data_IF_439221773502
#
_entry.id   IF_439221773502
#
_cell.length_a   1.000
_cell.length_b   1.000
_cell.length_c   1.000
_cell.angle_alpha   90.00
_cell.angle_beta   90.00
_cell.angle_gamma   90.00
#
_symmetry.space_group_name_H-M   'P 1'
#
loop_
_entity.id
_entity.type
_entity.pdbx_description
1 polymer ?
#
# COMPACT_ATOMS: atom_id res chain seq x y z
N UNK A 1 13.42 24.26 1.74
CA UNK A 1 13.02 23.81 0.50
C UNK A 1 12.45 22.78 -0.20
N UNK A 2 10.90 22.96 -0.56
CA UNK A 2 10.95 21.82 -1.20
C UNK A 2 11.18 21.17 -2.18
N UNK A 3 11.53 19.61 -2.28
CA UNK A 3 12.50 19.04 -3.70
C UNK A 3 11.96 19.70 -4.89
N UNK A 4 12.38 20.54 -5.48
CA UNK A 4 12.25 21.07 -6.88
C UNK A 4 12.86 20.12 -7.61
N UNK A 5 11.99 19.52 -9.22
CA UNK A 5 12.41 18.74 -10.40
C UNK A 5 13.37 19.29 -10.47
N UNK A 6 14.55 17.96 -11.05
CA UNK A 6 15.76 17.87 -11.91
C UNK A 6 15.11 18.59 -13.23
N UNK A 7 15.85 19.92 -13.62
CA UNK A 7 15.63 20.25 -14.61
C UNK A 7 16.92 19.35 -15.84
N UNK A 8 16.46 19.55 -17.09
CA UNK A 8 17.77 19.14 -17.74
C UNK A 8 18.93 19.67 -17.78
N UNK A 9 18.87 20.73 -17.65
CA UNK A 9 20.00 21.84 -17.67
C UNK A 9 20.77 21.88 -16.05
N UNK A 10 20.28 21.60 -15.32
CA UNK A 10 20.87 21.44 -14.36
C UNK A 10 21.29 19.64 -13.61
N UNK A 11 20.88 19.10 -14.67
CA UNK A 11 21.32 17.88 -14.52
C UNK A 11 22.36 17.38 -14.88
N UNK A 12 23.74 16.46 -14.63
CA UNK A 12 24.72 15.32 -14.90
C UNK A 12 24.51 13.96 -14.52
N UNK A 13 25.06 13.37 -15.58
CA UNK A 13 25.28 12.18 -15.45
C UNK A 13 26.16 11.63 -14.20
N UNK A 14 25.74 10.88 -13.34
CA UNK A 14 26.98 10.38 -12.17
C UNK A 14 25.84 11.42 -11.37
N UNK A 15 24.84 11.98 -11.09
CA UNK A 15 24.26 12.79 -10.59
C UNK A 15 23.34 11.48 -9.86
N UNK A 16 23.26 11.39 -7.96
CA UNK A 16 22.22 11.47 -7.17
C UNK A 16 20.68 11.64 -7.73
N UNK A 17 19.97 10.94 -8.04
CA UNK A 17 18.45 11.51 -7.87
C UNK A 17 17.41 10.91 -7.18
N UNK A 18 16.27 10.86 -7.25
CA UNK A 18 14.94 10.43 -6.15
C UNK A 18 13.86 10.47 -6.96
N UNK A 19 13.13 9.84 -7.03
CA UNK A 19 11.72 9.48 -7.59
C UNK A 19 10.53 10.54 -6.91
N UNK A 20 9.69 11.03 -7.22
CA UNK A 20 8.34 11.07 -6.48
C UNK A 20 7.95 10.04 -5.21
N UNK A 21 8.53 8.52 -5.66
CA UNK A 21 8.23 8.11 -4.74
C UNK A 21 9.09 7.45 -3.63
N UNK A 22 10.10 8.13 -3.68
CA UNK A 22 11.68 8.11 -2.61
C UNK A 22 12.77 7.39 -3.05
N UNK A 23 12.41 6.62 -4.17
CA UNK A 23 13.30 5.75 -4.85
C UNK A 23 14.26 6.17 -5.37
N UNK A 24 15.16 6.02 -4.66
CA UNK A 24 17.19 6.51 -5.11
C UNK A 24 17.78 5.52 -6.68
N UNK A 25 18.45 6.88 -7.06
CA UNK A 25 18.84 5.74 -8.00
C UNK A 25 20.09 6.99 -8.63
N UNK A 26 21.00 6.40 -9.76
CA UNK A 26 22.36 7.12 -10.56
C UNK A 26 21.74 7.44 -11.69
N UNK A 27 21.85 9.19 -12.06
CA UNK A 27 21.69 9.57 -13.36
C UNK A 27 22.64 8.53 -14.74
N UNK A 28 22.43 8.01 -15.57
CA UNK A 28 23.48 7.58 -16.22
C UNK A 28 23.68 8.01 -17.92
N UNK A 29 22.00 7.92 -17.98
CA UNK A 29 22.19 8.86 -19.19
C UNK A 29 21.17 10.56 -19.32
N UNK A 30 20.97 10.96 -20.39
CA UNK A 30 20.24 12.24 -20.66
C UNK A 30 19.97 12.16 -22.41
N UNK A 31 18.66 12.71 -22.72
CA UNK A 31 18.33 13.00 -24.34
C UNK A 31 17.40 13.51 -24.23
N UNK A 32 16.70 13.31 -25.62
CA UNK A 32 15.86 13.79 -26.47
C UNK A 32 15.62 11.99 -27.35
N UNK A 33 14.18 12.13 -26.70
CA UNK A 33 13.91 10.70 -27.72
C UNK A 33 12.72 10.97 -28.36
N UNK A 34 12.15 10.42 -29.59
CA UNK A 34 10.84 10.88 -30.30
C UNK A 34 10.10 9.98 -29.91
N UNK A 35 8.59 9.99 -30.36
CA UNK A 35 7.61 8.64 -29.56
C UNK A 35 8.16 7.67 -30.09
N UNK A 36 8.51 6.98 -31.39
CA UNK A 36 8.89 5.39 -31.31
C UNK A 36 10.20 5.18 -30.66
N UNK A 37 11.02 5.62 -30.00
CA UNK A 37 12.29 5.19 -29.50
C UNK A 37 12.01 5.69 -27.98
N UNK A 38 10.73 6.21 -27.35
CA UNK A 38 10.58 5.75 -25.38
C UNK A 38 10.20 4.98 -25.32
N UNK A 39 9.67 4.35 -24.15
CA UNK A 39 9.13 3.66 -23.83
C UNK A 39 7.60 3.47 -23.55
N UNK A 40 7.27 4.71 -23.75
CA UNK A 40 6.20 4.85 -23.72
C UNK A 40 5.32 5.83 -24.76
N UNK A 41 5.94 5.77 -25.81
CA UNK A 41 5.28 6.68 -27.06
C UNK A 41 5.13 8.19 -26.75
N UNK A 42 6.04 8.60 -26.16
CA UNK A 42 6.04 10.27 -25.54
C UNK A 42 7.35 10.94 -26.51
N UNK A 43 7.40 11.80 -27.09
CA UNK A 43 8.40 12.65 -27.48
C UNK A 43 8.36 13.80 -26.04
N UNK A 44 10.09 13.48 -26.21
CA UNK A 44 10.53 14.94 -25.11
C UNK A 44 12.22 14.52 -24.28
N UNK A 45 12.40 15.41 -23.50
CA UNK A 45 13.21 15.24 -22.87
C UNK A 45 13.46 13.82 -21.72
N UNK A 46 14.56 12.78 -21.88
CA UNK A 46 14.53 11.79 -20.85
C UNK A 46 15.29 11.78 -20.37
N UNK A 47 15.78 11.60 -18.87
CA UNK A 47 17.32 10.99 -18.12
C UNK A 47 17.18 9.18 -17.85
N UNK A 48 18.14 8.72 -18.29
CA UNK A 48 18.29 7.58 -18.02
C UNK A 48 18.80 7.52 -16.65
N UNK A 49 18.12 6.32 -15.93
CA UNK A 49 18.31 6.18 -14.26
C UNK A 49 18.48 4.57 -14.14
N UNK A 50 19.68 4.14 -13.13
CA UNK A 50 19.74 3.50 -13.21
C UNK A 50 19.24 3.36 -11.29
N UNK A 51 18.27 2.67 -10.42
CA UNK A 51 17.87 2.61 -9.53
C UNK A 51 18.45 1.72 -8.79
N UNK A 52 19.02 1.79 -7.58
CA UNK A 52 19.61 1.17 -6.51
C UNK A 52 18.71 -0.50 -6.19
N UNK A 53 17.91 -0.31 -6.64
CA UNK A 53 17.01 -1.75 -6.07
C UNK A 53 16.46 -2.29 -7.72
N UNK A 54 16.68 -3.53 -7.82
CA UNK A 54 15.87 -3.95 -9.14
C UNK A 54 14.52 -3.92 -8.50
N UNK A 55 13.60 -3.84 -10.10
CA UNK A 55 11.75 -4.19 -10.27
C UNK A 55 11.34 -4.68 -10.98
N UNK A 56 10.34 -5.42 -10.53
CA UNK A 56 9.79 -6.18 -11.59
C UNK A 56 8.59 -5.38 -12.73
N UNK A 57 8.56 -3.94 -12.30
CA UNK A 57 8.06 -2.88 -13.44
C UNK A 57 8.26 -3.18 -14.44
N UNK A 58 7.66 -3.32 -15.59
CA UNK A 58 8.41 -3.66 -17.03
C UNK A 58 8.53 -2.72 -17.85
N UNK A 59 8.53 -1.79 -17.16
CA UNK A 59 9.55 -0.52 -17.58
C UNK A 59 10.96 -0.06 -17.46
N UNK A 60 11.54 -1.25 -16.32
CA UNK A 60 12.96 -1.44 -15.67
C UNK A 60 13.72 -2.29 -16.86
N UNK A 61 14.48 -2.34 -16.90
CA UNK A 61 15.47 -2.84 -17.95
C UNK A 61 17.05 -2.63 -17.58
N UNK A 62 17.94 -3.37 -18.75
CA UNK A 62 19.16 -3.13 -18.32
C UNK A 62 20.37 -1.73 -18.78
N UNK A 63 19.08 -0.84 -19.07
CA UNK A 63 19.49 0.28 -20.06
C UNK A 63 19.13 -0.03 -21.38
N UNK A 64 18.43 -0.57 -21.99
CA UNK A 64 18.10 -0.98 -23.52
C UNK A 64 16.83 -0.76 -23.57
N UNK A 65 16.35 -0.25 -24.38
CA UNK A 65 14.80 -0.28 -25.16
C UNK A 65 14.71 -0.12 -26.65
N UNK A 66 13.53 -1.13 -26.92
CA UNK A 66 13.26 -0.87 -28.67
C UNK A 66 14.58 -1.36 -29.28
N UNK A 67 15.57 -2.36 -28.73
CA UNK A 67 16.98 -2.71 -29.18
C UNK A 67 17.93 -1.30 -29.14
N UNK A 68 17.60 -0.20 -28.88
CA UNK A 68 18.85 0.93 -28.29
C UNK A 68 19.42 0.65 -26.81
N UNK A 69 20.56 0.99 -26.88
CA UNK A 69 20.75 1.03 -25.76
C UNK A 69 21.84 2.14 -25.10
N UNK A 70 20.80 3.12 -24.11
CA UNK A 70 20.52 4.13 -23.71
C UNK A 70 22.60 4.29 -22.93
N UNK A 71 22.29 3.10 -22.05
CA UNK A 71 23.18 3.35 -21.00
C UNK A 71 23.59 2.15 -20.56
N UNK A 72 24.37 1.25 -19.84
CA UNK A 72 24.81 0.31 -18.87
C UNK A 72 24.29 0.05 -17.35
N UNK A 73 24.35 -0.64 -16.96
CA UNK A 73 23.22 -0.77 -15.69
C UNK A 73 22.88 -2.59 -15.77
N UNK A 74 22.39 -2.54 -14.28
CA UNK A 74 22.01 -4.18 -13.88
C UNK A 74 20.91 -4.51 -14.27
N UNK A 75 20.43 -5.70 -15.01
CA UNK A 75 19.04 -6.06 -14.93
C UNK A 75 18.34 -5.99 -14.37
N UNK A 76 17.17 -5.32 -14.78
CA UNK A 76 15.49 -4.01 -14.30
C UNK A 76 16.10 -3.39 -13.41
N UNK A 77 17.27 -2.72 -13.24
CA UNK A 77 17.39 -1.37 -12.30
C UNK A 77 17.42 -0.16 -13.42
N UNK A 78 17.99 -0.38 -14.77
CA UNK A 78 17.81 1.03 -15.43
C UNK A 78 15.84 1.40 -15.99
N UNK A 79 16.16 2.90 -16.19
CA UNK A 79 14.56 3.13 -16.26
C UNK A 79 14.60 4.89 -17.35
N UNK A 80 14.17 4.54 -18.14
CA UNK A 80 13.90 6.40 -19.01
C UNK A 80 12.47 6.53 -18.22
N UNK A 81 13.04 7.94 -17.50
CA UNK A 81 11.93 8.99 -17.17
C UNK A 81 12.19 10.46 -17.96
N UNK A 82 10.85 10.90 -18.09
CA UNK A 82 10.53 12.63 -18.50
C UNK A 82 11.45 13.17 -17.45
N UNK A 83 11.98 14.26 -17.98
CA UNK A 83 12.17 15.63 -17.86
C UNK A 83 11.23 16.02 -16.94
N UNK A 84 11.14 16.43 -15.23
CA UNK A 84 10.16 17.14 -14.62
C UNK A 84 9.46 15.69 -13.38
N UNK A 85 10.13 14.31 -13.65
CA UNK A 85 9.47 13.26 -12.71
C UNK A 85 10.55 12.87 -11.79
N UNK A 86 11.86 13.60 -11.54
CA UNK A 86 12.74 13.10 -10.55
C UNK A 86 13.45 14.47 -9.79
N UNK A 87 13.98 14.27 -8.60
CA UNK A 87 14.49 15.23 -8.02
C UNK A 87 16.23 14.91 -7.90
N UNK A 88 16.75 16.17 -7.02
CA UNK A 88 18.17 15.85 -6.59
C UNK A 88 18.09 15.12 -5.51
N UNK A 89 18.75 13.89 -4.95
CA UNK A 89 18.45 12.99 -4.50
C UNK A 89 19.07 13.80 -2.73
N UNK A 90 17.88 13.45 -1.82
CA UNK A 90 17.96 14.71 -0.56
C UNK A 90 16.86 13.65 0.43
N UNK A 91 17.00 12.42 0.59
CA UNK A 91 16.46 11.12 1.28
C UNK A 91 17.33 11.04 2.31
N UNK A 92 18.85 11.12 1.87
CA UNK A 92 19.64 10.76 2.61
C UNK A 92 20.41 11.56 4.05
N UNK A 93 20.43 12.72 3.46
CA UNK A 93 20.56 14.22 4.30
C UNK A 93 19.21 14.28 5.02
N UNK A 94 17.88 13.83 4.70
CA UNK A 94 16.96 14.23 5.57
C UNK A 94 16.28 13.10 6.56
N UNK A 95 16.95 11.63 6.56
CA UNK A 95 17.27 10.55 7.78
C UNK A 95 18.08 11.08 8.57
N UNK A 96 19.50 11.53 7.96
CA UNK A 96 20.13 11.93 9.04
C UNK A 96 19.85 12.20 10.19
N UNK A 97 19.11 13.78 9.73
CA UNK A 97 18.38 14.83 10.34
C UNK A 97 17.25 14.08 11.31
N UNK A 98 16.78 13.69 10.93
CA UNK A 98 15.52 12.38 11.89
C UNK A 98 15.92 11.59 12.57
N UNK A 99 17.25 10.89 12.68
CA UNK A 99 18.17 10.12 13.29
C UNK A 99 18.97 11.18 14.30
N UNK A 100 19.11 12.43 13.90
CA UNK A 100 19.89 13.27 14.73
C UNK A 100 18.98 13.71 15.86
N UNK A 101 17.85 14.27 15.64
CA UNK A 101 16.68 14.74 16.13
C UNK A 101 15.94 13.35 17.37
N UNK A 102 15.63 12.65 16.58
CA UNK A 102 14.47 11.92 17.54
C UNK A 102 15.43 10.60 18.31
N UNK A 103 16.81 10.46 17.59
CA UNK A 103 17.56 9.22 18.00
C UNK A 103 16.81 7.73 18.42
N UNK A 104 17.05 7.05 19.52
CA UNK A 104 16.34 6.06 20.30
C UNK A 104 15.10 5.55 19.66
N UNK A 105 14.63 6.19 19.50
CA UNK A 105 12.74 6.66 19.16
C UNK A 105 12.66 5.80 17.90
N UNK A 106 13.65 6.28 16.85
CA UNK A 106 13.79 6.07 15.53
C UNK A 106 14.91 5.08 14.94
N UNK A 107 16.06 4.14 15.84
CA UNK A 107 17.22 3.66 16.00
C UNK A 107 16.96 2.48 14.78
N UNK A 108 15.80 1.94 15.17
CA UNK A 108 15.27 0.80 14.58
C UNK A 108 14.78 0.85 13.30
N UNK A 109 14.43 1.97 12.83
CA UNK A 109 13.55 2.01 11.79
C UNK A 109 14.47 2.08 10.61
N UNK A 110 13.71 1.67 9.62
CA UNK A 110 13.89 1.41 8.26
C UNK A 110 14.06 3.03 7.09
N UNK A 111 14.68 3.49 6.82
CA UNK A 111 15.02 4.41 6.22
C UNK A 111 13.82 4.93 5.33
N UNK A 112 13.47 4.21 4.52
CA UNK A 112 12.03 4.17 4.19
C UNK A 112 10.51 4.54 5.10
N UNK A 113 10.70 4.15 5.95
CA UNK A 113 9.64 4.71 6.94
C UNK A 113 9.79 6.13 7.54
N UNK A 114 11.09 6.78 7.79
CA UNK A 114 11.52 7.91 7.64
C UNK A 114 11.00 8.88 6.44
N UNK A 115 11.56 8.47 5.11
CA UNK A 115 11.58 9.39 4.05
C UNK A 115 9.87 9.37 3.64
N UNK A 116 9.47 8.79 3.97
CA UNK A 116 7.61 8.80 4.23
C UNK A 116 6.64 9.78 4.75
N UNK A 117 7.22 9.82 6.02
CA UNK A 117 7.03 11.38 6.79
C UNK A 117 7.32 12.58 5.84
N UNK A 118 8.82 12.58 5.46
CA UNK A 118 9.59 13.54 4.24
C UNK A 118 8.78 13.87 3.38
N UNK A 119 8.16 12.76 2.46
CA UNK A 119 7.48 13.01 1.31
C UNK A 119 5.85 13.48 1.65
N UNK A 120 5.43 13.17 2.94
CA UNK A 120 3.83 14.04 2.82
C UNK A 120 4.09 15.03 3.53
N UNK A 121 5.26 15.74 3.92
CA UNK A 121 5.25 16.85 4.53
C UNK A 121 6.21 17.68 3.32
N UNK A 122 6.06 16.99 1.70
CA UNK A 122 7.24 17.82 1.30
C UNK A 122 8.16 18.32 1.11
N UNK A 123 8.96 17.35 2.20
CA UNK A 123 10.01 17.84 2.94
C UNK A 123 10.38 19.09 3.90
N UNK A 124 9.26 19.75 4.23
CA UNK A 124 9.56 20.69 5.17
C UNK A 124 10.22 20.42 6.92
N UNK A 125 11.14 19.90 6.90
CA UNK A 125 11.36 19.49 8.42
C UNK A 125 10.99 20.01 9.90
N UNK A 126 10.25 21.05 9.62
CA UNK A 126 9.95 21.60 10.77
C UNK A 126 8.45 21.10 10.95
N UNK A 127 7.81 20.52 9.56
CA UNK A 127 6.25 19.70 9.66
C UNK A 127 6.84 18.69 9.70
N UNK A 128 7.86 17.91 8.87
CA UNK A 128 8.19 16.66 9.19
C UNK A 128 8.48 16.38 10.34
N UNK A 129 9.16 17.17 11.39
CA UNK A 129 9.52 16.68 12.74
C UNK A 129 7.97 17.00 13.79
N UNK A 130 7.10 17.89 13.42
CA UNK A 130 5.89 18.11 13.96
C UNK A 130 5.17 16.91 13.88
N UNK A 131 4.90 15.92 12.69
CA UNK A 131 4.64 15.32 11.95
C UNK A 131 4.30 13.70 12.62
N UNK A 132 6.30 13.94 12.65
CA UNK A 132 6.80 12.57 13.10
C UNK A 132 6.86 12.45 14.85
N UNK A 133 6.86 13.41 15.67
CA UNK A 133 6.61 13.55 16.64
C UNK A 133 5.23 13.32 17.76
N UNK A 134 4.04 13.70 16.80
CA UNK A 134 2.65 13.66 17.02
C UNK A 134 2.47 12.24 16.97
N UNK A 135 3.09 11.41 15.68
CA UNK A 135 3.03 10.06 15.27
C UNK A 135 3.80 9.34 16.60
N UNK A 136 5.20 9.37 17.21
CA UNK A 136 5.33 8.71 18.70
C UNK A 136 4.70 9.03 19.68
N UNK A 137 3.90 9.84 19.73
CA UNK A 137 2.95 10.00 20.75
C UNK A 137 2.00 9.14 20.57
N UNK A 138 1.64 9.17 19.19
CA UNK A 138 0.45 8.12 19.15
C UNK A 138 0.48 6.83 19.18
N UNK A 139 1.59 6.14 18.62
CA UNK A 139 2.36 4.77 18.69
C UNK A 139 2.56 4.47 20.37
N UNK A 140 2.59 5.45 21.31
CA UNK A 140 3.18 5.42 22.56
C UNK A 140 1.81 4.73 23.22
N UNK A 141 0.63 5.82 22.99
CA UNK A 141 -0.97 5.53 23.78
C UNK A 141 -1.59 4.33 22.96
N UNK A 142 -1.75 4.33 21.53
CA UNK A 142 -2.57 3.33 20.65
C UNK A 142 -1.95 2.18 20.96
N UNK A 143 -0.66 2.21 20.77
CA UNK A 143 0.21 0.67 20.92
C UNK A 143 -0.67 0.39 19.79
N UNK A 144 -0.39 0.51 18.09
CA UNK A 144 -0.62 -0.18 16.95
C UNK A 144 -0.19 -1.46 17.05
N UNK A 145 -0.67 -2.89 16.51
CA UNK A 145 0.09 -4.00 16.61
C UNK A 145 -0.41 -5.01 15.40
N UNK A 146 0.39 -5.27 14.64
CA UNK A 146 -0.09 -6.28 13.30
C UNK A 146 -0.62 -7.60 13.85
N UNK A 147 -0.62 -7.84 14.96
CA UNK A 147 -1.04 -9.16 15.72
C UNK A 147 -1.98 -9.08 17.04
N UNK A 148 -3.07 -8.16 16.67
CA UNK A 148 -4.53 -7.40 17.85
C UNK A 148 -4.97 -8.70 17.86
N UNK A 149 -5.42 -9.17 18.78
CA UNK A 149 -6.86 -9.83 18.21
C UNK A 149 -8.64 -9.52 18.07
N UNK A 150 -9.35 -9.72 16.85
CA UNK A 150 -10.43 -9.34 16.82
C UNK A 150 -11.47 -10.06 17.14
N UNK A 151 -12.71 -9.83 17.18
CA UNK A 151 -13.84 -10.84 16.92
C UNK A 151 -13.86 -11.93 15.53
N UNK A 152 -13.87 -13.07 15.50
CA UNK A 152 -13.57 -13.15 14.09
C UNK A 152 -14.86 -13.37 13.47
N UNK A 153 -15.96 -12.85 14.04
CA UNK A 153 -17.02 -12.58 12.86
C UNK A 153 -17.10 -11.11 11.67
N UNK A 154 -15.88 -10.46 12.76
CA UNK A 154 -15.92 -9.56 11.70
C UNK A 154 -14.94 -9.95 10.19
N UNK A 155 -14.25 -10.70 9.73
CA UNK A 155 -13.86 -11.06 8.64
C UNK A 155 -15.33 -11.60 7.78
N UNK A 156 -16.51 -11.97 8.43
CA UNK A 156 -17.39 -12.20 7.55
C UNK A 156 -18.56 -11.01 7.49
N UNK A 157 -18.17 -10.39 8.21
CA UNK A 157 -18.94 -9.03 8.19
C UNK A 157 -18.38 -8.15 7.09
N UNK A 158 -17.29 -8.23 7.36
CA UNK A 158 -16.69 -6.94 6.19
C UNK A 158 -15.00 -8.12 5.73
N UNK A 159 -15.07 -8.68 4.42
CA UNK A 159 -14.20 -9.38 4.15
C UNK A 159 -13.13 -8.55 3.97
N UNK A 160 -11.85 -8.98 3.88
CA UNK A 160 -10.23 -7.96 4.11
C UNK A 160 -9.08 -8.79 4.03
N UNK A 161 -8.13 -8.63 3.22
CA UNK A 161 -6.67 -9.09 3.47
C UNK A 161 -6.08 -8.97 2.13
N UNK A 162 -4.69 -9.14 2.93
CA UNK A 162 -3.56 -9.03 1.69
C UNK A 162 -3.29 -9.88 0.65
N UNK A 163 -2.99 -10.21 -0.55
CA UNK A 163 -3.06 -11.22 -1.36
C UNK A 163 -1.75 -12.11 -1.34
N UNK A 164 -0.86 -11.40 -0.88
CA UNK A 164 0.65 -11.90 -0.90
C UNK A 164 1.16 -11.68 -1.92
N UNK A 165 1.30 -11.02 -3.07
CA UNK A 165 1.55 -10.36 -4.34
C UNK A 165 1.20 -9.18 -3.89
N UNK A 166 2.28 -8.46 -5.29
CA UNK A 166 2.48 -6.83 -5.50
C UNK A 166 1.84 -6.89 -6.78
N UNK A 167 1.51 -5.37 -7.12
CA UNK A 167 1.67 -4.66 -8.70
C UNK A 167 2.73 -4.63 -8.95
N UNK A 168 2.96 -4.39 -10.30
CA UNK A 168 4.10 -3.99 -10.76
C UNK A 168 4.79 -2.86 -10.03
N UNK A 169 4.79 -1.76 -9.65
CA UNK A 169 5.46 -0.82 -8.98
C UNK A 169 5.85 -1.49 -7.14
N UNK A 170 5.50 -2.66 -7.01
CA UNK A 170 6.12 -3.62 -6.29
C UNK A 170 4.90 -2.89 -4.46
N UNK A 171 3.75 -2.55 -4.97
CA UNK A 171 2.66 -2.04 -3.65
C UNK A 171 2.18 -3.75 -3.52
N UNK A 172 2.48 -3.90 -2.04
CA UNK A 172 1.04 -4.92 -1.65
C UNK A 172 -0.46 -4.87 -1.83
N UNK A 173 -0.88 -5.96 -2.56
CA UNK A 173 -2.06 -6.02 -2.76
C UNK A 173 -2.84 -6.09 -1.55
N UNK A 174 -4.11 -4.94 -1.40
CA UNK A 174 -4.56 -5.40 -0.17
C UNK A 174 -6.00 -5.33 -0.94
N UNK A 175 -7.12 -6.23 -0.35
CA UNK A 175 -8.46 -6.23 -0.65
C UNK A 175 -9.48 -5.75 0.18
N UNK A 176 -10.59 -5.31 0.15
CA UNK A 176 -11.59 -5.01 0.94
C UNK A 176 -12.96 -4.86 0.03
N UNK A 177 -13.77 -5.52 0.98
CA UNK A 177 -15.27 -5.94 0.44
C UNK A 177 -15.98 -5.36 1.44
N UNK A 178 -16.37 -4.25 1.71
CA UNK A 178 -17.05 -3.42 2.59
C UNK A 178 -18.72 -4.28 2.02
N UNK A 179 -20.01 -3.96 3.09
CA UNK A 179 -20.89 -4.66 2.95
C UNK A 179 -21.25 -6.13 2.21
N UNK A 180 -20.05 -7.37 2.56
CA UNK A 180 -20.04 -8.55 2.11
C UNK A 180 -21.30 -9.35 1.66
N UNK A 181 -21.49 -9.05 -0.13
CA UNK A 181 -22.69 -9.47 -0.84
C UNK A 181 -24.35 -9.55 -0.03
N UNK A 182 -24.22 -8.18 0.62
CA UNK A 182 -24.73 -7.29 1.51
C UNK A 182 -25.55 -8.27 2.70
N UNK A 183 -24.43 -9.06 3.18
CA UNK A 183 -24.96 -9.63 4.97
C UNK A 183 -24.71 -8.50 5.84
N UNK A 184 -23.75 -7.46 5.87
CA UNK A 184 -23.29 -6.97 6.96
C UNK A 184 -23.49 -5.20 6.29
N UNK A 185 -24.27 -4.25 6.76
CA UNK A 185 -24.33 -3.15 5.46
C UNK A 185 -23.42 -2.27 6.88
N UNK A 186 -22.96 -0.95 6.31
CA UNK A 186 -22.19 -0.20 6.84
C UNK A 186 -22.78 0.55 8.26
N UNK A 187 -23.87 0.35 8.39
CA UNK A 187 -24.49 0.57 9.75
C UNK A 187 -24.46 -0.29 10.47
N UNK A 188 -25.05 -0.92 10.18
CA UNK A 188 -24.76 -2.44 11.73
C UNK A 188 -23.35 -2.92 11.92
N UNK A 189 -22.45 -2.88 10.78
CA UNK A 189 -21.23 -2.92 10.77
C UNK A 189 -20.38 -1.93 12.05
N UNK A 190 -20.60 -0.81 12.11
CA UNK A 190 -20.25 0.20 12.91
C UNK A 190 -20.97 0.15 14.36
N UNK A 191 -22.18 -0.37 14.19
CA UNK A 191 -23.35 -0.61 15.70
C UNK A 191 -22.61 -1.74 16.01
N UNK A 192 -22.21 -3.02 15.37
CA UNK A 192 -21.43 -4.44 16.14
C UNK A 192 -19.83 -4.16 16.03
N UNK A 193 -19.46 -3.41 15.57
CA UNK A 193 -18.02 -3.00 16.38
C UNK A 193 -17.29 -1.96 16.95
N UNK A 194 -18.17 -1.05 16.70
CA UNK A 194 -17.98 0.24 17.07
C UNK A 194 -17.31 1.29 16.74
N UNK A 195 -16.64 2.18 16.11
CA UNK A 195 -15.55 3.03 15.61
C UNK A 195 -14.49 2.97 16.32
N UNK A 196 -14.37 2.48 17.98
CA UNK A 196 -12.96 2.86 18.36
C UNK A 196 -12.56 1.82 18.18
N UNK A 197 -12.78 0.10 18.05
CA UNK A 197 -12.60 -1.36 17.61
C UNK A 197 -12.34 -1.46 15.91
N UNK A 198 -12.74 -0.37 15.07
CA UNK A 198 -12.90 -0.19 13.90
C UNK A 198 -11.51 0.31 13.34
N UNK A 199 -11.32 1.62 14.25
CA UNK A 199 -9.73 1.85 14.18
C UNK A 199 -8.87 1.40 14.52
N UNK A 200 -8.64 0.25 15.44
CA UNK A 200 -7.52 -0.54 16.24
C UNK A 200 -7.52 -1.47 14.88
N UNK A 201 -8.85 -2.22 14.44
CA UNK A 201 -8.38 -3.09 13.02
C UNK A 201 -8.12 -2.68 12.03
N UNK A 202 -8.59 -1.64 11.43
CA UNK A 202 -7.84 -1.49 10.48
C UNK A 202 -6.47 -0.73 10.50
N UNK A 203 -5.79 -0.26 11.93
CA UNK A 203 -4.51 0.01 11.77
C UNK A 203 -3.67 -1.24 12.17
N UNK A 204 -3.82 -2.36 12.95
CA UNK A 204 -3.59 -3.53 12.77
C UNK A 204 -3.57 -4.17 10.96
N UNK A 205 -4.38 -3.81 10.28
CA UNK A 205 -4.40 -4.10 8.97
C UNK A 205 -3.17 -3.58 8.65
N UNK A 206 -3.08 -2.16 8.72
CA UNK A 206 -1.84 -1.57 8.20
C UNK A 206 -0.40 -1.73 8.52
N UNK A 207 -0.28 -2.25 9.87
CA UNK A 207 0.92 -2.38 10.62
C UNK A 207 1.00 -4.18 9.96
N UNK A 208 -0.05 -5.04 9.60
CA UNK A 208 0.16 -6.22 9.35
C UNK A 208 0.98 -6.39 7.33
N UNK A 209 0.44 -5.07 7.22
CA UNK A 209 1.43 -4.79 5.27
C UNK A 209 2.94 -3.90 5.65
N UNK A 210 3.09 -3.17 7.08
CA UNK A 210 4.26 -2.89 7.51
C UNK A 210 5.26 -4.02 7.58
N UNK A 211 4.96 -5.25 8.85
CA UNK A 211 5.30 -5.85 8.81
C UNK A 211 5.86 -6.85 7.95
N UNK A 212 4.92 -7.23 6.61
CA UNK A 212 5.21 -7.65 5.53
C UNK A 212 6.61 -7.16 4.35
N UNK A 213 6.72 -5.48 4.95
CA UNK A 213 7.10 -4.45 4.20
C UNK A 213 8.88 -4.58 4.70
N UNK A 214 8.80 -4.78 6.19
CA UNK A 214 10.30 -5.14 7.13
C UNK A 214 10.63 -6.57 6.45
N UNK A 215 9.73 -7.29 6.81
CA UNK A 215 9.78 -9.19 6.08
C UNK A 215 10.94 -8.92 4.84
N UNK A 216 10.66 -7.82 4.12
CA UNK A 216 11.17 -8.16 2.67
C UNK A 216 12.42 -7.17 2.67
N UNK A 217 12.99 -5.90 3.72
CA UNK A 217 13.50 -4.83 3.68
C UNK A 217 13.29 -3.88 2.51
N UNK A 218 12.23 -3.81 3.07
CA UNK A 218 10.94 -2.75 2.46
C UNK A 218 11.28 -2.92 0.73
N UNK A 219 11.23 -4.26 0.04
CA UNK A 219 11.20 -4.01 -1.35
C UNK A 219 9.64 -3.40 -1.74
N UNK A 220 8.65 -4.26 -1.22
CA UNK A 220 7.48 -3.51 -1.28
C UNK A 220 7.48 -2.21 -0.37
N UNK A 221 7.06 -1.04 -0.64
CA UNK A 221 7.63 0.35 0.26
C UNK A 221 5.91 0.74 0.20
N UNK A 222 4.48 0.05 -0.19
CA UNK A 222 3.24 0.91 0.04
C UNK A 222 2.12 -0.30 -0.58
N UNK A 223 1.16 0.03 -0.26
CA UNK A 223 -0.11 -0.85 -0.93
C UNK A 223 -1.02 -0.09 -2.16
N UNK A 224 -1.07 -1.28 -2.75
CA UNK A 224 -2.23 -0.94 -3.45
C UNK A 224 -3.56 -1.50 -2.91
N UNK A 225 -4.88 -0.76 -2.86
CA UNK A 225 -5.38 -1.11 -2.51
C UNK A 225 -6.89 -1.20 -3.53
N UNK A 226 -7.71 -2.89 -2.89
CA UNK A 226 -9.16 -2.74 -4.12
C UNK A 226 -9.85 -2.88 -3.27
N UNK A 227 -10.78 -1.94 -3.39
CA UNK A 227 -12.13 -1.91 -2.54
C UNK A 227 -13.18 -1.96 -3.48
N UNK A 228 -14.16 -3.31 -3.25
CA UNK A 228 -15.77 -3.36 -3.66
C UNK A 228 -16.50 -2.82 -3.29
N UNK A 229 -17.09 -2.04 -3.81
CA UNK A 229 -18.80 -0.80 -3.31
C UNK A 229 -20.13 -1.68 -3.66
N UNK A 230 -20.06 -2.76 -4.16
CA UNK A 230 -21.23 -3.24 -4.97
C UNK A 230 -22.38 -3.56 -3.79
N UNK A 231 -22.01 -4.03 -3.01
CA UNK A 231 -23.31 -4.27 -2.04
C UNK A 231 -23.16 -3.29 -0.63
N UNK A 232 -22.65 -2.04 -1.01
CA UNK A 232 -22.98 -0.86 -0.12
C UNK A 232 -24.08 0.16 -0.61
N UNK A 233 -25.00 0.02 -0.27
CA UNK A 233 -26.58 0.43 -0.27
C UNK A 233 -27.16 1.63 -0.04
N UNK A 234 -26.07 2.48 0.78
CA UNK A 234 -26.95 3.94 0.79
C UNK A 234 -25.46 4.58 1.53
N UNK A 235 -25.47 6.22 1.56
CA UNK A 235 -24.14 6.95 2.57
C UNK A 235 -25.53 7.10 3.67
N UNK A 236 -24.61 6.66 4.48
CA UNK A 236 -25.37 6.91 6.19
C UNK A 236 -24.53 7.21 7.01
N UNK A 237 -24.89 7.94 8.14
CA UNK A 237 -23.47 9.03 8.85
C UNK A 237 -22.83 8.36 9.61
N UNK A 238 -23.59 6.95 10.12
CA UNK A 238 -22.31 5.41 10.16
C UNK A 238 -21.25 5.63 8.98
N UNK A 239 -21.70 5.28 7.73
CA UNK A 239 -20.41 5.50 6.52
C UNK A 239 -19.81 6.57 6.72
N UNK A 240 -19.93 7.72 6.92
CA UNK A 240 -19.33 9.27 6.87
C UNK A 240 -18.29 8.58 8.24
N UNK A 241 -19.04 8.52 9.33
CA UNK A 241 -18.29 8.10 10.68
C UNK A 241 -17.03 7.15 10.39
N UNK A 242 -17.38 5.96 9.91
CA UNK A 242 -16.44 5.09 9.53
C UNK A 242 -15.09 5.30 8.52
N UNK A 243 -15.51 5.98 7.18
CA UNK A 243 -14.75 6.75 6.77
C UNK A 243 -13.68 7.49 7.05
N UNK A 244 -14.67 8.78 7.87
CA UNK A 244 -13.74 10.31 8.79
C UNK A 244 -12.42 8.80 9.64
N UNK A 245 -13.28 8.09 10.40
CA UNK A 245 -11.97 7.46 11.20
C UNK A 245 -10.58 6.74 10.55
N UNK A 246 -11.32 6.14 9.48
CA UNK A 246 -10.17 5.46 8.71
C UNK A 246 -9.15 6.83 8.01
N UNK A 247 -9.77 7.62 7.50
CA UNK A 247 -8.88 9.04 6.72
C UNK A 247 -8.20 9.30 8.39
N UNK A 248 -8.40 9.55 9.26
CA UNK A 248 -7.84 10.16 10.80
C UNK A 248 -6.71 9.26 10.50
N UNK A 249 -6.78 8.22 10.92
CA UNK A 249 -5.76 6.81 11.25
C UNK A 249 -4.78 7.20 10.50
N UNK A 250 -5.00 6.92 8.88
CA UNK A 250 -4.14 6.94 8.04
C UNK A 250 -3.50 8.36 7.70
N UNK A 251 -4.08 9.37 7.72
CA UNK A 251 -3.25 10.74 7.21
C UNK A 251 -2.45 11.37 8.91
N UNK A 252 -3.11 10.82 9.78
CA UNK A 252 -1.88 11.02 10.67
C UNK A 252 -0.67 10.51 11.63
N UNK A 253 -1.39 9.02 11.13
CA UNK A 253 -0.07 8.04 11.52
C UNK A 253 0.47 7.26 10.53
N UNK A 254 0.21 6.95 9.62
CA UNK A 254 0.73 6.45 8.04
C UNK A 254 0.81 7.03 6.59
N UNK A 255 1.53 8.55 7.28
CA UNK A 255 2.07 9.05 5.48
C UNK A 255 2.28 7.93 4.99
N UNK A 256 2.12 8.07 3.28
CA UNK A 256 2.34 7.64 2.61
C UNK A 256 2.81 6.21 2.45
N UNK A 257 1.58 5.45 2.77
CA UNK A 257 1.42 3.98 3.19
C UNK A 257 0.54 3.65 1.53
N UNK A 258 -0.24 4.33 0.71
CA UNK A 258 -1.04 4.28 0.05
C UNK A 258 -0.17 4.53 -1.25
N UNK A 259 -0.03 3.81 -2.06
CA UNK A 259 0.08 4.15 -3.73
C UNK A 259 -0.20 3.81 -4.50
N UNK A 260 -1.94 3.32 -4.43
CA UNK A 260 -2.87 3.64 -5.40
C UNK A 260 -4.06 2.66 -4.94
N UNK A 261 -5.38 3.32 -5.15
CA UNK A 261 -6.58 2.87 -5.06
C UNK A 261 -7.17 2.22 -6.24
N UNK A 262 -7.95 1.14 -6.27
CA UNK A 262 -8.87 1.32 -7.16
C UNK A 262 -10.48 0.69 -6.71
N UNK A 263 -11.40 1.63 -7.03
CA UNK A 263 -12.96 1.11 -6.21
C UNK A 263 -13.50 1.21 -7.46
N UNK A 264 -13.79 -0.61 -7.18
CA UNK A 264 -14.46 -1.17 -8.54
C UNK A 264 -16.31 -1.47 -7.91
N UNK A 265 -17.18 -1.64 -8.98
CA UNK A 265 -18.26 -1.55 -8.95
C UNK A 265 -19.30 -0.67 -8.09
N UNK A 266 -18.83 0.64 -8.29
CA UNK A 266 -18.97 1.91 -8.05
C UNK A 266 -20.40 2.16 -7.77
N UNK A 267 -21.46 2.07 -6.83
CA UNK A 267 -22.87 2.31 -6.95
C UNK A 267 -23.24 3.89 -7.56
N UNK A 268 -24.16 3.79 -8.32
CA UNK A 268 -24.44 4.92 -8.41
C UNK A 268 -24.51 6.16 -7.88
N UNK A 269 -25.24 6.36 -6.43
CA UNK A 269 -25.27 7.30 -5.30
C UNK A 269 -23.92 7.57 -5.05
N UNK A 270 -22.68 6.59 -5.21
CA UNK A 270 -21.58 6.79 -4.47
C UNK A 270 -20.69 8.19 -5.10
N UNK A 271 -20.93 8.47 -6.60
CA UNK A 271 -21.41 9.83 -6.53
C UNK A 271 -21.20 11.13 -6.39
N UNK A 272 -22.17 11.05 -5.42
CA UNK A 272 -22.51 11.79 -4.59
C UNK A 272 -21.82 11.91 -3.14
N UNK A 273 -21.77 10.60 -2.66
CA UNK A 273 -20.64 10.06 -1.45
C UNK A 273 -20.55 10.86 -1.56
N UNK A 274 -18.87 10.55 -2.71
CA UNK A 274 -17.26 10.61 -3.03
C UNK A 274 -17.44 12.01 -2.49
N UNK A 275 -18.49 13.24 -3.34
CA UNK A 275 -18.05 14.62 -2.57
C UNK A 275 -17.93 14.75 -1.02
N UNK A 276 -18.70 14.38 -0.47
CA UNK A 276 -18.91 14.34 1.17
C UNK A 276 -17.32 13.64 1.87
N UNK A 277 -16.90 12.27 1.25
CA UNK A 277 -15.88 11.48 1.61
C UNK A 277 -14.52 12.56 1.11
N UNK A 278 -14.88 12.88 0.40
CA UNK A 278 -13.28 14.05 -0.30
C UNK A 278 -12.62 14.10 0.07
N UNK A 279 -13.71 15.42 1.23
CA UNK A 279 -13.15 16.04 1.78
C UNK A 279 -12.22 15.73 2.93
N UNK A 280 -12.54 14.74 3.58
CA UNK A 280 -11.42 13.84 4.57
C UNK A 280 -9.75 13.36 3.54
N UNK A 281 -9.97 13.54 2.23
CA UNK A 281 -9.13 13.14 1.79
C UNK A 281 -8.14 14.28 1.14
N UNK A 282 -6.42 14.54 1.35
CA UNK A 282 -6.06 15.15 0.80
C UNK A 282 -5.60 15.22 -0.65
N UNK A 283 -5.30 16.47 -1.34
CA UNK A 283 -5.25 16.54 -3.06
C UNK A 283 -4.10 15.53 -3.36
N UNK A 284 -2.74 14.66 -2.28
CA UNK A 284 -2.36 13.55 -3.25
C UNK A 284 -2.84 12.51 -3.04
N UNK A 285 -3.64 12.23 -2.25
CA UNK A 285 -4.40 10.86 -1.88
C UNK A 285 -5.39 10.70 -2.98
N UNK A 286 -6.30 11.48 -2.98
CA UNK A 286 -7.39 11.85 -4.14
C UNK A 286 -7.28 11.44 -5.49
N UNK A 287 -5.87 11.71 -5.58
CA UNK A 287 -4.65 11.53 -6.91
C UNK A 287 -4.66 10.56 -6.63
N UNK A 288 -4.36 9.47 -6.12
CA UNK A 288 -4.21 8.01 -6.33
C UNK A 288 -5.05 6.83 -6.46
N UNK A 289 -6.48 7.55 -6.50
CA UNK A 289 -7.51 6.93 -6.46
C UNK A 289 -8.14 6.84 -7.85
N UNK A 290 -8.88 5.40 -8.31
CA UNK A 290 -8.96 5.29 -9.87
C UNK A 290 -10.56 4.39 -9.52
N UNK A 291 -11.76 4.88 -10.23
CA UNK A 291 -12.49 5.13 -9.93
C UNK A 291 -12.93 3.72 -11.14
N UNK A 292 -13.43 2.63 -10.91
CA UNK A 292 -13.52 1.68 -12.22
C UNK A 292 -15.00 1.30 -12.63
N UNK A 293 -15.05 2.13 -13.63
CA UNK A 293 -16.41 1.50 -14.87
C UNK A 293 -16.99 0.41 -14.51
N UNK A 294 -18.19 0.15 -14.44
CA UNK A 294 -18.67 -1.27 -14.45
C UNK A 294 -18.62 -1.90 -15.86
N UNK A 295 -17.77 -3.72 -15.12
CA UNK A 295 -16.96 -4.42 -16.08
C UNK A 295 -15.50 -4.10 -16.60
N UNK A 296 -15.24 -2.90 -16.13
CA UNK A 296 -13.97 -2.07 -16.60
C UNK A 296 -12.83 -2.42 -15.57
N UNK A 297 -12.88 -2.81 -14.66
CA UNK A 297 -12.15 -3.02 -13.43
C UNK A 297 -10.63 -3.92 -13.73
N UNK A 298 -11.01 -4.97 -14.68
CA UNK A 298 -9.88 -5.99 -14.89
C UNK A 298 -8.88 -4.80 -16.34
N UNK A 299 -10.00 -4.19 -16.74
CA UNK A 299 -9.19 -3.76 -18.31
C UNK A 299 -7.70 -2.86 -17.57
N UNK A 300 -8.55 -1.40 -16.42
CA UNK A 300 -8.36 -0.74 -15.79
C UNK A 300 -6.58 -1.10 -14.80
N UNK A 301 -6.85 -2.49 -14.44
CA UNK A 301 -5.88 -3.34 -13.82
C UNK A 301 -4.67 -4.01 -14.24
N UNK A 302 -5.21 -4.86 -15.32
CA UNK A 302 -3.99 -4.83 -16.37
C UNK A 302 -2.64 -4.20 -16.88
N UNK A 303 -2.61 -2.72 -16.66
CA UNK A 303 -1.88 -2.02 -17.51
C UNK A 303 -1.00 -1.81 -15.22
N UNK A 304 -1.25 -2.38 -13.92
CA UNK A 304 -0.57 -1.97 -12.59
C UNK A 304 -0.43 -3.51 -12.25
N UNK A 305 -0.82 -4.08 -12.70
CA UNK A 305 -0.48 -5.48 -11.84
C UNK A 305 -0.93 -6.70 -13.13
N UNK A 306 -0.33 -7.91 -12.60
CA UNK A 306 0.09 -9.14 -13.54
C UNK A 306 -2.16 -9.45 -13.35
N UNK A 307 -2.09 -9.95 -14.57
CA UNK A 307 -3.67 -10.70 -14.73
C UNK A 307 -3.89 -11.84 -13.59
N UNK A 308 -2.84 -12.84 -13.53
CA UNK A 308 -3.33 -13.67 -12.33
C UNK A 308 -3.59 -13.18 -10.75
N UNK A 309 -2.95 -11.76 -10.77
CA UNK A 309 -3.06 -11.51 -9.57
C UNK A 309 -4.64 -10.35 -9.51
N UNK A 310 -4.99 -10.43 -10.21
CA UNK A 310 -6.75 -9.20 -9.80
C UNK A 310 -7.69 -10.07 -9.27
N UNK A 311 -7.98 -9.53 -8.47
CA UNK A 311 -8.87 -10.44 -7.56
C UNK A 311 -10.54 -10.79 -8.16
N UNK A 312 -10.84 -12.02 -7.44
CA UNK A 312 -12.04 -12.48 -8.37
C UNK A 312 -13.57 -11.77 -8.13
N UNK A 313 -13.62 -10.94 -7.54
CA UNK A 313 -14.58 -10.39 -6.91
C UNK A 313 -14.30 -9.11 -8.17
N UNK A 314 -13.69 -8.61 -9.00
CA UNK A 314 -13.73 -7.50 -9.64
C UNK A 314 -13.54 -8.19 -10.91
N UNK A 315 -13.40 -9.92 -11.78
CA UNK A 315 -13.52 -10.28 -12.76
C UNK A 315 -12.12 -11.11 -13.03
N UNK A 316 -11.19 -10.72 -12.34
CA UNK A 316 -10.10 -11.68 -12.35
C UNK A 316 -10.61 -12.86 -11.63
N UNK A 317 -9.10 -14.06 -11.52
CA UNK A 317 -9.30 -15.23 -11.05
C UNK A 317 -8.73 -15.45 -9.72
N UNK A 318 -8.09 -14.52 -8.99
CA UNK A 318 -7.37 -14.62 -7.90
C UNK A 318 -8.22 -14.56 -6.63
N UNK A 319 -8.53 -15.76 -5.67
CA UNK A 319 -8.68 -15.80 -4.65
C UNK A 319 -7.39 -15.40 -3.51
N UNK A 320 -6.36 -15.07 -3.45
CA UNK A 320 -5.35 -15.31 -2.47
C UNK A 320 -5.66 -14.29 -1.39
N UNK A 321 -6.45 -13.39 -2.18
CA UNK A 321 -6.79 -12.10 -0.60
C UNK A 321 -7.35 -13.15 0.44
N UNK A 322 -8.51 -13.88 -0.11
CA UNK A 322 -9.15 -14.76 1.05
C UNK A 322 -8.18 -15.79 1.66
N UNK A 323 -7.37 -16.43 0.72
CA UNK A 323 -6.56 -17.64 1.28
C UNK A 323 -5.43 -17.21 2.36
N UNK A 324 -4.81 -16.22 1.90
CA UNK A 324 -3.80 -15.69 2.61
C UNK A 324 -4.19 -14.85 4.00
N UNK A 325 -3.55 -16.01 5.04
CA UNK A 325 -4.06 -15.94 5.95
C UNK A 325 -5.17 -16.27 6.68
N UNK A 326 -5.92 -16.89 5.59
CA UNK A 326 -7.60 -16.61 5.74
C UNK A 326 -8.24 -15.63 5.80
N UNK A 327 -7.92 -14.45 4.88
CA UNK A 327 -8.69 -13.37 4.85
C UNK A 327 -8.77 -12.75 6.72
N UNK A 328 -8.07 -13.55 7.84
CA UNK A 328 -7.90 -12.61 9.32
C UNK A 328 -6.62 -11.52 9.70
N UNK A 329 -7.51 -10.20 9.87
CA UNK A 329 -6.75 -9.14 10.16
C UNK A 329 -6.08 -9.43 11.77
N UNK A 330 -5.17 -9.27 12.04
CA UNK A 330 -4.17 -9.66 13.26
C UNK A 330 -4.35 -10.94 13.86
N UNK A 331 -4.97 -11.28 14.67
CA UNK A 331 -4.62 -12.46 15.63
C UNK A 331 -5.92 -13.38 15.65
N UNK A 332 -5.40 -14.70 15.50
CA UNK A 332 -7.06 -15.60 15.91
C UNK A 332 -6.83 -15.57 17.75
N UNK A 333 -5.44 -15.59 18.72
CA UNK A 333 -6.14 -16.00 19.73
C UNK A 333 -6.57 -14.93 20.77
N UNK A 334 -7.61 -14.74 21.51
CA UNK A 334 -8.13 -14.16 21.84
C UNK A 334 -7.68 -13.70 22.88
N UNK A 335 -6.26 -14.06 23.59
CA UNK A 335 -5.84 -13.21 24.40
C UNK A 335 -5.02 -12.30 24.37
N UNK A 336 -4.82 -11.71 23.26
CA UNK A 336 -4.25 -10.65 22.31
C UNK A 336 -5.08 -9.42 21.84
N UNK A 337 -6.62 -9.50 22.49
CA UNK A 337 -7.41 -8.97 22.40
C UNK A 337 -6.66 -7.79 23.49
N UNK A 338 -6.97 -6.23 22.51
CA UNK A 338 -6.22 -4.54 23.39
C UNK A 338 -7.12 -4.35 24.80
N UNK A 339 -6.22 -4.29 25.60
CA UNK A 339 -6.91 -3.83 26.79
C UNK A 339 -5.90 -2.24 27.77
N UNK A 340 -5.70 -1.71 26.84
CA UNK A 340 -5.32 -0.29 27.60
C UNK A 340 -6.26 0.92 27.18
N UNK A 341 -5.66 1.57 27.14
CA UNK A 341 -6.64 3.31 27.33
C UNK A 341 -7.86 3.00 26.17
N UNK A 342 -9.14 3.58 26.05
CA UNK A 342 -10.22 3.77 25.24
C UNK A 342 -9.72 4.60 23.93
N UNK A 343 -9.89 4.48 22.89
CA UNK A 343 -9.51 5.65 21.48
C UNK A 343 -10.55 6.03 21.17
N UNK A 344 -10.99 7.70 21.41
CA UNK A 344 -11.82 7.98 21.09
C UNK A 344 -11.88 8.39 19.39
N UNK A 345 -12.38 8.16 18.16
CA UNK A 345 -11.71 8.24 17.04
C UNK A 345 -12.84 10.36 17.02
N UNK A 346 -12.03 10.76 15.98
CA UNK A 346 -13.00 12.08 15.59
C UNK A 346 -14.22 11.85 14.92
N UNK A 347 -15.48 12.38 15.80
CA UNK A 347 -16.84 12.27 15.04
C UNK A 347 -17.53 13.71 14.62
N UNK A 348 -17.86 13.50 13.47
CA UNK A 348 -18.80 15.45 13.66
C UNK A 348 -20.05 15.12 13.94
N UNK A 349 -20.34 16.40 15.14
CA UNK A 349 -21.97 16.42 14.91
C UNK A 349 -22.33 16.72 13.84
N UNK A 350 -23.84 16.86 14.51
CA UNK A 350 -24.91 16.50 13.19
C UNK A 350 -24.90 18.21 12.41
N UNK A 351 -24.30 18.95 12.79
CA UNK A 351 -24.05 20.21 12.82
C UNK A 351 -22.98 20.63 11.51
N UNK A 352 -21.99 19.99 12.01
CA UNK A 352 -20.58 20.12 10.77
C UNK A 352 -20.56 19.26 9.41
N UNK A 353 -22.19 17.91 10.19
CA UNK A 353 -21.83 17.15 8.82
C UNK A 353 -22.84 18.13 7.40
N UNK A 354 -23.73 19.03 8.33
CA UNK A 354 -25.05 19.27 7.39
C UNK A 354 -24.16 20.80 7.00
N UNK A 355 -23.14 21.19 7.45
CA UNK A 355 -21.93 22.71 6.65
C UNK A 355 -21.27 21.92 5.63
N UNK A 356 -20.72 20.52 5.78
CA UNK A 356 -20.24 19.80 5.37
C UNK A 356 -20.40 19.49 4.12
N UNK A 357 -22.05 19.05 4.04
CA UNK A 357 -22.83 18.68 2.88
C UNK A 357 -23.23 19.81 1.92
N UNK A 358 -23.11 20.98 2.47
CA UNK A 358 -23.45 22.43 1.70
C UNK A 358 -22.47 22.89 1.41
N UNK A 359 -20.73 22.53 1.91
CA UNK A 359 -19.92 22.63 1.11
C UNK A 359 -19.43 22.02 0.18
N UNK A 360 -19.75 20.54 0.15
CA UNK A 360 -19.53 19.67 -0.27
C UNK A 360 -20.58 20.08 -1.85
N UNK A 361 -21.42 20.27 -1.61
CA UNK A 361 -22.80 20.68 -2.73
C UNK A 361 -22.50 22.37 -3.83
N UNK A 362 -21.74 22.93 -3.48
CA UNK A 362 -21.29 24.10 -3.76
C UNK A 362 -19.95 24.03 -4.50
N UNK A 363 -19.37 22.97 -4.69
CA UNK A 363 -18.69 22.24 -5.62
C UNK A 363 -19.36 22.02 -6.71
N UNK A 364 -18.62 22.49 -7.80
CA UNK A 364 -18.74 22.48 -8.99
C UNK A 364 -18.82 21.08 -9.66
N UNK A 365 -19.80 20.58 -10.06
CA UNK A 365 -19.94 19.19 -10.99
C UNK A 365 -19.16 18.65 -11.60
N UNK A 366 -18.21 18.80 -12.20
CA UNK A 366 -16.96 18.93 -13.51
C UNK A 366 -16.17 18.03 -12.55
N UNK A 367 -16.30 18.34 -11.52
CA UNK A 367 -14.66 17.64 -10.70
C UNK A 367 -14.60 16.35 -9.78
N UNK A 368 -15.95 16.28 -9.77
CA UNK A 368 -15.77 14.42 -8.68
C UNK A 368 -15.64 13.29 -9.34
N UNK A 369 -15.68 13.06 -10.35
CA UNK A 369 -16.02 11.70 -10.90
C UNK A 369 -15.13 11.87 -12.31
N UNK A 370 -14.11 12.68 -12.05
CA UNK A 370 -13.48 12.66 -13.71
C UNK A 370 -12.56 11.00 -13.93
N UNK A 371 -12.98 10.57 -14.46
CA UNK A 371 -11.99 9.06 -15.27
C UNK A 371 -10.13 10.14 -15.15
N UNK A 372 -9.67 9.60 -14.06
CA UNK A 372 -8.48 10.38 -13.42
C UNK A 372 -7.35 10.52 -14.66
N UNK A 373 -7.39 11.93 -14.64
CA UNK A 373 -5.73 12.37 -14.52
C UNK A 373 -5.24 12.34 -13.00
N UNK A 374 -4.61 10.94 -13.16
CA UNK A 374 -3.91 10.69 -11.78
C UNK A 374 -2.75 11.12 -11.68
N UNK A 375 -2.02 11.43 -10.42
CA UNK A 375 -0.87 12.04 -10.85
C UNK A 375 0.19 11.23 -11.18
N UNK A 376 1.22 11.02 -11.36
CA UNK A 376 1.92 9.81 -12.29
C UNK A 376 2.55 8.91 -11.69
N UNK A 377 1.57 7.95 -11.37
CA UNK A 377 2.13 6.60 -11.10
C UNK A 377 1.91 6.25 -12.45
N UNK A 378 3.26 5.48 -12.62
CA UNK A 378 3.71 4.58 -14.27
C UNK A 378 2.82 4.55 -15.06
N UNK A 379 2.41 5.37 -16.33
CA UNK A 379 1.39 5.11 -16.96
C UNK A 379 1.85 3.92 -17.99
N UNK A 380 0.90 3.61 -18.25
CA UNK A 380 0.36 2.90 -19.43
C UNK A 380 2.10 2.06 -20.16
N UNK A 381 1.65 0.60 -19.42
CA UNK A 381 2.65 -0.06 -20.40
C UNK A 381 1.74 -0.25 -22.14
N UNK A 382 2.21 0.35 -22.51
CA UNK A 382 1.31 0.27 -24.41
C UNK A 382 1.05 -1.56 -24.46
N UNK A 383 0.04 -1.51 -24.86
CA UNK A 383 -0.49 -3.19 -25.38
C UNK A 383 0.53 -4.24 -25.59
N UNK A 384 1.80 -2.81 -26.26
CA UNK A 384 2.54 -3.93 -27.42
C UNK A 384 3.56 -4.19 -26.54
N UNK A 385 4.15 -3.48 -25.33
CA UNK A 385 5.33 -3.15 -24.81
C UNK A 385 5.78 -3.86 -24.06
N UNK A 386 4.76 -5.42 -24.00
CA UNK A 386 4.88 -6.62 -23.42
C UNK A 386 5.21 -7.78 -24.91
N UNK A 387 6.66 -7.38 -25.22
CA UNK A 387 7.01 -8.33 -26.08
C UNK A 387 7.30 -9.31 -25.18
N UNK A 388 6.30 -10.84 -25.54
CA UNK A 388 6.57 -12.02 -25.14
C UNK A 388 8.28 -12.60 -24.83
N UNK A 389 8.83 -12.03 -24.47
CA UNK A 389 10.16 -12.75 -24.75
C UNK A 389 10.58 -13.20 -23.55
N UNK A 390 10.01 -14.13 -22.97
CA UNK A 390 9.99 -15.10 -21.71
C UNK A 390 11.30 -16.06 -22.09
N UNK A 391 11.99 -15.81 -22.06
CA UNK A 391 13.32 -16.97 -21.42
C UNK A 391 13.31 -17.36 -20.34
N UNK A 392 12.84 -18.89 -19.70
CA UNK A 392 12.52 -18.31 -18.28
C UNK A 392 14.28 -18.95 -17.58
N UNK A 393 14.81 -18.23 -17.15
CA UNK A 393 16.16 -18.52 -16.36
C UNK A 393 15.74 -19.04 -15.41
N UNK A 394 15.96 -20.34 -15.55
CA UNK A 394 15.93 -21.26 -14.50
C UNK A 394 16.45 -21.05 -13.06
N UNK A 395 15.84 -21.29 -11.67
CA UNK A 395 16.18 -21.18 -10.09
C UNK A 395 16.95 -20.09 -9.84
N UNK A 396 16.02 -19.66 -8.87
CA UNK A 396 16.70 -19.53 -7.69
C UNK A 396 15.42 -19.87 -6.42
N UNK A 397 15.09 -20.67 -5.38
CA UNK A 397 14.76 -20.89 -4.87
C UNK A 397 13.94 -19.99 -4.29
N UNK A 398 12.11 -20.02 -4.22
CA UNK A 398 11.74 -18.91 -2.86
C UNK A 398 11.93 -19.38 -1.65
N UNK A 399 12.49 -18.49 -0.38
CA UNK A 399 12.51 -18.88 0.65
C UNK A 399 11.36 -19.41 1.70
N UNK A 400 11.48 -20.30 1.99
CA UNK A 400 10.32 -21.07 3.27
C UNK A 400 10.18 -20.14 3.97
N UNK A 401 9.03 -19.97 4.63
CA UNK A 401 8.91 -19.24 6.08
C UNK A 401 9.58 -20.03 7.32
N UNK A 402 9.51 -19.39 7.63
CA UNK A 402 10.45 -20.01 9.27
C UNK A 402 9.85 -21.30 10.03
N UNK A 403 9.88 -22.12 9.73
CA UNK A 403 9.18 -23.72 10.56
C UNK A 403 9.74 -23.12 11.78
N UNK A 404 8.89 -22.74 12.74
CA UNK A 404 8.98 -22.46 14.22
C UNK A 404 9.94 -24.10 15.35
N UNK A 405 10.85 -24.72 15.15
CA UNK A 405 11.15 -25.86 16.12
C UNK A 405 10.84 -25.27 17.18
N UNK A 406 10.20 -26.25 17.18
CA UNK A 406 9.62 -26.77 18.97
C UNK A 406 10.76 -27.84 19.53
N UNK A 407 12.21 -27.53 20.17
CA UNK A 407 12.97 -28.70 20.39
C UNK A 407 13.90 -28.17 21.95
N UNK A 408 13.50 -28.73 23.11
CA UNK A 408 13.94 -29.61 23.97
C UNK A 408 13.04 -29.97 24.89
N UNK A 409 12.93 -31.26 24.46
CA UNK A 409 12.89 -32.19 25.78
C UNK A 409 13.59 -32.84 25.75
N UNK A 410 14.93 -33.04 26.82
CA UNK A 410 16.15 -34.09 26.84
C UNK A 410 15.66 -34.54 28.25
N UNK A 411 16.19 -36.01 28.65
CA UNK A 411 16.88 -36.63 29.61
C UNK A 411 15.45 -36.98 30.21
N UNK A 412 15.14 -38.38 30.58
CA UNK A 412 16.09 -39.59 30.94
C UNK A 412 14.96 -39.96 31.42
N UNK A 413 15.31 -41.85 31.66
CA UNK A 413 16.01 -42.86 31.55
C UNK A 413 15.67 -43.87 31.36
N UNK A 414 16.30 -44.80 31.31
CA UNK A 414 16.08 -46.46 32.40
C UNK A 414 15.06 -47.23 31.55
N UNK A 415 15.66 -48.53 30.32
CA UNK A 415 15.15 -49.73 29.87
C UNK A 415 15.58 -50.62 31.23
N UNK A 416 14.54 -51.09 31.51
CA UNK A 416 14.09 -53.15 31.84
C UNK A 416 12.85 -53.11 32.15
N UNK A 417 12.26 -54.47 31.32
CA UNK A 417 12.96 -55.71 31.19
C UNK A 417 11.95 -56.42 31.63
N UNK A 418 11.89 -57.62 31.38
CA UNK A 418 11.09 -59.10 31.22
C UNK A 418 9.39 -59.04 31.76
N UNK A 419 9.01 -60.20 30.12
CA UNK A 419 8.28 -60.62 30.20
C UNK A 419 7.21 -61.29 31.25
N UNK A 420 6.04 -60.99 31.11
CA UNK A 420 5.33 -62.88 30.73
C UNK A 420 4.35 -62.87 30.41
N UNK A 421 3.58 -63.58 29.49
CA UNK A 421 2.48 -63.92 28.70
C UNK A 421 1.92 -64.71 30.28
N UNK A 422 0.64 -64.72 30.32
CA UNK A 422 -0.41 -65.71 30.23
C UNK A 422 -1.90 -65.31 30.25
N UNK A 423 -2.82 -65.72 29.19
CA UNK A 423 -3.27 -66.83 29.26
C UNK A 423 -4.50 -67.41 30.62
N UNK A 424 -5.74 -67.01 29.94
CA UNK A 424 -6.96 -66.61 31.00
C UNK A 424 -7.83 -67.82 29.71
N UNK A 425 -7.96 -68.70 30.73
CA UNK A 425 -9.27 -69.87 30.44
C UNK A 425 -10.36 -69.80 31.46
N UNK A 426 -11.35 -68.70 31.44
CA UNK A 426 -12.78 -69.56 31.50
C UNK A 426 -13.75 -68.79 31.38
#
# INVERSE_FOLDING_TARGET
MAATHLTFDDAKVGMRVQDYWGCCGTLRWMGKLEKNNSPNKETGKFFGIEYDDESDNPLRSNGTWNGCKYFECGPRKGRLVKVGQVYAEINTERVAMLRERFGERVATWHDFELVKFCIARQFDMEKVYEMLERHLQWRGRFQPCADEYFPQTIREDYPCGYTGTTDYDENLIYCERPGNAGHCQPSEFVRKYTLPVIARWHACAIEMGIARMRATNYRSKRVCCIVDLLNVKAMSRSMIGFAQTLATVEQDNYPENLGCVFIVNCPMFFCFAWKLLKIFIDERTNKKINFCAPNKAVEAMLPVMRKEDIPNFCGGTSNKWMETANGIIGSTNPKKVYRGEDYSPPSMTSEELNETQLRADSESPHRSLREGEAPTTTRFIAPDAVSLSFTPTSSSKSPEEPKMTSGAQSSSDTASGKKRKNGLPK
#
